data_IF_954488252756
#
_entry.id   IF_954488252756
#
_cell.length_a   1.000
_cell.length_b   1.000
_cell.length_c   1.000
_cell.angle_alpha   90.00
_cell.angle_beta   90.00
_cell.angle_gamma   90.00
#
_symmetry.space_group_name_H-M   'P 1'
#
loop_
_entity.id
_entity.type
_entity.pdbx_description
1 polymer ?
#
# COMPACT_ATOMS: atom_id res chain seq x y z
N UNK A 1 67.65 48.39 51.83
CA UNK A 1 67.08 47.25 51.26
C UNK A 1 65.95 47.34 51.27
N UNK A 2 65.60 47.12 49.27
CA UNK A 2 64.06 47.35 48.76
C UNK A 2 63.48 46.06 48.42
N UNK A 3 62.29 45.47 49.14
CA UNK A 3 61.97 44.50 48.84
C UNK A 3 60.71 44.75 48.02
N UNK A 4 61.39 44.14 46.74
CA UNK A 4 60.32 44.49 45.54
C UNK A 4 59.09 42.97 45.81
N UNK A 5 57.71 43.18 45.84
CA UNK A 5 56.73 42.62 46.00
C UNK A 5 55.96 42.07 44.40
N UNK A 6 56.41 41.10 43.80
CA UNK A 6 55.87 40.53 42.09
C UNK A 6 54.68 40.48 42.69
N UNK A 7 53.52 40.88 42.70
CA UNK A 7 52.10 40.30 42.29
C UNK A 7 52.08 39.96 41.28
N UNK A 8 51.92 38.03 41.33
CA UNK A 8 51.69 37.83 39.70
C UNK A 8 49.47 38.03 39.65
N UNK A 9 49.42 38.37 38.47
CA UNK A 9 47.50 38.36 38.23
C UNK A 9 47.59 36.96 37.91
N UNK A 10 47.17 35.94 37.94
CA UNK A 10 46.07 34.69 37.48
C UNK A 10 45.02 35.34 37.00
N UNK A 11 45.28 35.71 35.32
CA UNK A 11 44.29 35.75 34.72
C UNK A 11 43.43 34.20 34.53
N UNK A 12 42.58 33.91 35.31
CA UNK A 12 41.94 32.61 35.12
C UNK A 12 40.96 32.87 33.29
N UNK A 13 41.48 31.99 32.06
CA UNK A 13 39.91 32.27 31.16
C UNK A 13 39.12 31.27 31.77
N UNK A 14 38.09 31.89 32.07
CA UNK A 14 36.49 30.90 31.64
C UNK A 14 36.42 31.41 30.40
N UNK A 15 36.68 29.72 30.09
CA UNK A 15 36.23 28.94 28.71
C UNK A 15 34.95 29.06 29.16
N UNK A 16 33.77 29.92 28.99
CA UNK A 16 32.32 29.37 29.18
C UNK A 16 32.12 29.11 27.82
N UNK A 17 32.51 27.48 27.96
CA UNK A 17 31.22 27.04 26.08
C UNK A 17 30.24 27.47 26.18
N UNK A 18 29.97 28.38 25.46
CA UNK A 18 28.76 28.72 24.80
C UNK A 18 28.70 27.10 23.72
N UNK A 19 27.55 26.50 24.16
CA UNK A 19 26.86 25.49 23.83
C UNK A 19 25.94 26.02 22.72
N UNK A 20 26.54 27.58 21.89
CA UNK A 20 25.11 27.84 20.85
C UNK A 20 24.86 26.49 19.90
N UNK A 21 23.79 26.10 20.15
CA UNK A 21 23.20 25.51 19.08
C UNK A 21 23.17 25.71 17.73
N UNK A 22 24.14 24.69 17.75
CA UNK A 22 24.84 24.60 16.14
C UNK A 22 23.72 24.47 14.94
N UNK A 23 23.49 26.37 14.27
CA UNK A 23 22.97 25.64 13.13
C UNK A 23 22.71 25.15 12.45
N UNK A 24 21.02 24.35 12.39
CA UNK A 24 21.14 22.57 11.88
C UNK A 24 21.72 23.12 10.40
N UNK A 25 21.12 24.66 9.98
CA UNK A 25 21.22 25.03 8.34
C UNK A 25 22.47 24.80 7.82
N UNK A 26 23.41 25.61 8.69
CA UNK A 26 24.86 26.36 8.68
C UNK A 26 25.33 24.61 8.28
N UNK A 27 25.25 23.44 9.21
CA UNK A 27 25.63 22.56 9.23
C UNK A 27 25.30 21.42 7.99
N UNK A 28 23.97 22.03 7.00
CA UNK A 28 23.72 21.52 6.06
C UNK A 28 24.23 22.12 5.27
N UNK A 29 24.62 22.93 4.63
CA UNK A 29 25.12 24.38 4.02
C UNK A 29 26.89 23.79 3.90
N UNK A 30 27.16 23.49 4.88
CA UNK A 30 28.99 22.74 5.35
C UNK A 30 29.05 21.60 4.79
N UNK A 31 28.18 20.48 4.67
CA UNK A 31 28.11 19.00 4.33
C UNK A 31 27.54 19.58 3.12
N UNK A 32 26.91 19.87 2.22
CA UNK A 32 26.78 19.98 0.68
C UNK A 32 28.09 21.28 0.03
N UNK A 33 28.58 22.18 0.10
CA UNK A 33 30.11 22.28 0.15
C UNK A 33 30.86 21.88 -0.40
N UNK A 34 31.07 20.60 0.82
CA UNK A 34 31.97 19.56 1.14
C UNK A 34 32.34 18.55 -0.03
N UNK A 35 31.22 17.81 -0.05
CA UNK A 35 30.33 17.17 -1.11
C UNK A 35 30.82 17.46 -2.55
N UNK A 36 30.43 19.58 -2.93
CA UNK A 36 30.86 19.43 -3.70
C UNK A 36 32.75 19.62 -4.05
N UNK A 37 33.34 20.28 -3.20
CA UNK A 37 34.43 20.82 -3.53
C UNK A 37 35.12 19.59 -2.99
N UNK A 38 34.97 18.49 -2.45
CA UNK A 38 35.72 17.24 -2.53
C UNK A 38 35.23 15.81 -2.92
N UNK A 39 34.13 15.77 -3.50
CA UNK A 39 33.78 14.05 -3.94
C UNK A 39 34.03 14.32 -5.46
N UNK A 40 34.52 13.28 -5.43
CA UNK A 40 34.77 12.48 -6.77
C UNK A 40 34.00 12.30 -8.26
N UNK A 41 32.59 11.97 -7.47
CA UNK A 41 31.37 11.42 -7.97
C UNK A 41 30.89 12.66 -8.75
N UNK A 42 29.98 12.67 -9.69
CA UNK A 42 29.40 13.61 -10.29
C UNK A 42 28.34 13.77 -9.41
N UNK A 43 27.29 14.99 -9.06
CA UNK A 43 26.40 15.71 -8.28
C UNK A 43 25.75 16.05 -9.09
N UNK A 44 23.88 15.78 -9.05
CA UNK A 44 23.25 16.98 -8.97
C UNK A 44 22.78 17.43 -8.15
N UNK A 45 22.97 18.77 -7.95
CA UNK A 45 22.30 19.68 -6.84
C UNK A 45 20.51 19.32 -6.21
N UNK A 46 19.82 19.34 -7.62
CA UNK A 46 17.93 19.16 -7.32
C UNK A 46 18.51 17.56 -6.75
N UNK A 47 19.28 16.62 -7.06
CA UNK A 47 19.09 14.95 -6.91
C UNK A 47 19.76 14.96 -5.10
N UNK A 48 20.47 15.97 -4.54
CA UNK A 48 20.92 15.90 -3.49
C UNK A 48 20.45 16.64 -2.41
N UNK A 49 19.30 16.96 -2.79
CA UNK A 49 18.35 17.98 -2.10
C UNK A 49 17.42 16.86 -1.94
N UNK A 50 16.66 16.29 -3.04
CA UNK A 50 15.42 15.79 -3.01
C UNK A 50 15.89 14.20 -2.40
N UNK A 51 17.15 13.80 -1.88
CA UNK A 51 17.72 12.49 -1.52
C UNK A 51 17.59 12.98 0.22
N UNK A 52 18.29 14.49 0.62
CA UNK A 52 18.14 14.86 2.48
C UNK A 52 16.39 14.90 2.16
N UNK A 53 15.85 15.53 1.74
CA UNK A 53 14.03 15.63 1.70
C UNK A 53 13.54 14.24 2.32
N UNK A 54 14.02 12.82 1.33
CA UNK A 54 13.28 12.10 1.35
C UNK A 54 14.02 11.21 2.52
N UNK A 55 15.44 11.40 3.17
CA UNK A 55 15.85 10.97 4.14
C UNK A 55 15.62 11.56 5.54
N UNK A 56 14.86 13.39 5.40
CA UNK A 56 13.97 13.28 6.73
C UNK A 56 12.77 12.63 6.86
N UNK A 57 12.27 12.52 5.58
CA UNK A 57 11.19 12.27 5.88
C UNK A 57 10.93 10.82 6.44
N UNK A 58 11.69 9.56 5.72
CA UNK A 58 12.18 8.45 6.23
C UNK A 58 12.43 8.19 7.78
N UNK A 59 12.94 9.33 8.72
CA UNK A 59 13.89 9.03 9.59
C UNK A 59 12.17 9.33 10.42
N UNK A 60 10.92 9.22 10.34
CA UNK A 60 9.62 9.64 11.45
C UNK A 60 9.39 8.64 10.59
N UNK A 61 8.82 8.68 9.57
CA UNK A 61 8.03 7.77 8.54
C UNK A 61 8.75 6.74 7.83
N UNK A 62 8.78 5.27 8.33
CA UNK A 62 9.86 4.52 6.80
C UNK A 62 8.70 4.34 6.05
N UNK A 63 7.75 4.42 6.22
CA UNK A 63 6.69 4.43 5.22
C UNK A 63 6.10 5.37 4.43
N UNK A 64 6.81 7.04 4.95
CA UNK A 64 6.86 8.35 4.65
C UNK A 64 7.50 8.62 3.40
N UNK A 65 7.25 9.19 2.40
CA UNK A 65 7.79 9.74 1.40
C UNK A 65 7.67 11.08 0.92
N UNK A 66 8.87 12.10 0.21
CA UNK A 66 9.06 13.47 -0.26
C UNK A 66 8.56 12.74 -2.15
N UNK A 67 7.90 13.64 -2.49
CA UNK A 67 7.70 13.41 -3.67
C UNK A 67 7.60 14.67 -4.39
N UNK A 68 8.97 14.53 -5.35
CA UNK A 68 9.50 16.01 -5.92
C UNK A 68 8.33 16.54 -6.70
N UNK A 69 8.56 17.75 -7.48
CA UNK A 69 7.72 18.33 -8.34
C UNK A 69 7.10 17.35 -9.46
N UNK A 70 8.38 16.48 -10.47
CA UNK A 70 7.67 15.58 -11.43
C UNK A 70 7.18 14.40 -11.08
N UNK A 71 7.35 13.43 -9.98
CA UNK A 71 6.78 12.79 -9.19
C UNK A 71 5.15 13.23 -8.83
N UNK A 72 5.12 14.37 -8.20
CA UNK A 72 3.83 15.22 -7.27
C UNK A 72 2.68 15.16 -8.35
N UNK A 73 3.37 16.07 -9.79
CA UNK A 73 2.68 16.31 -10.98
C UNK A 73 2.18 14.79 -11.52
N UNK A 74 2.87 13.98 -11.57
CA UNK A 74 2.69 12.98 -12.37
C UNK A 74 1.61 11.83 -11.68
N UNK A 75 2.04 11.46 -10.02
CA UNK A 75 1.22 10.93 -9.17
C UNK A 75 -0.28 11.63 -8.91
N UNK A 76 -0.34 12.61 -8.75
CA UNK A 76 -1.81 13.34 -7.85
C UNK A 76 -2.51 14.63 -8.74
N UNK A 77 -1.29 15.19 -9.54
CA UNK A 77 -2.03 16.29 -10.03
C UNK A 77 -2.56 16.49 -11.27
N UNK A 78 -1.50 15.78 -12.53
CA UNK A 78 -1.84 15.27 -13.51
C UNK A 78 -2.08 13.76 -14.04
N UNK A 79 -2.76 13.22 -12.87
CA UNK A 79 -2.99 11.85 -12.85
C UNK A 79 -3.96 10.86 -14.31
N UNK A 80 -3.19 10.92 -15.44
CA UNK A 80 -3.96 10.88 -16.18
C UNK A 80 -4.31 8.91 -16.02
N UNK A 81 -5.01 8.41 -16.90
CA UNK A 81 -4.87 6.85 -16.70
C UNK A 81 -3.20 6.70 -16.99
N UNK A 82 -2.28 5.84 -16.40
CA UNK A 82 -1.36 5.33 -16.11
C UNK A 82 -1.62 4.03 -16.83
N UNK A 83 -1.02 4.17 -18.47
CA UNK A 83 -0.70 2.83 -18.84
C UNK A 83 0.37 2.37 -18.74
N UNK A 84 0.53 0.69 -18.86
CA UNK A 84 1.27 -0.01 -18.13
C UNK A 84 1.70 -1.08 -19.16
N UNK A 85 2.50 -2.45 -19.01
CA UNK A 85 2.18 -3.27 -19.67
C UNK A 85 1.44 -4.69 -19.24
N UNK A 86 0.91 -4.93 -18.35
CA UNK A 86 0.32 -5.33 -17.58
C UNK A 86 0.89 -6.68 -16.98
N UNK A 87 1.83 -5.91 -15.92
CA UNK A 87 2.45 -7.36 -14.57
C UNK A 87 2.64 -6.69 -13.71
N UNK A 88 2.40 -7.82 -12.63
CA UNK A 88 2.70 -7.31 -11.33
C UNK A 88 3.91 -7.97 -10.85
N UNK A 89 4.54 -7.12 -10.28
CA UNK A 89 6.42 -7.64 -10.25
C UNK A 89 6.49 -7.89 -8.36
N UNK A 90 7.06 -8.16 -8.30
CA UNK A 90 7.64 -9.08 -6.90
C UNK A 90 9.38 -8.56 -6.94
N UNK A 91 10.28 -8.18 -5.72
CA UNK A 91 11.53 -8.16 -5.91
C UNK A 91 12.09 -9.45 -4.96
N UNK A 92 13.08 -10.19 -5.44
CA UNK A 92 13.75 -10.92 -4.54
C UNK A 92 15.40 -10.67 -4.53
N UNK A 93 15.87 -10.44 -3.32
CA UNK A 93 17.60 -9.76 -3.93
C UNK A 93 17.73 -8.64 -4.63
N UNK A 94 17.24 -8.00 -4.93
CA UNK A 94 17.57 -7.25 -5.53
C UNK A 94 17.49 -7.09 -7.62
N UNK A 95 16.60 -8.57 -7.73
CA UNK A 95 16.31 -8.37 -8.93
C UNK A 95 14.44 -8.70 -9.17
N UNK A 96 14.27 -8.24 -9.86
CA UNK A 96 12.15 -7.93 -10.44
C UNK A 96 12.00 -8.96 -11.29
N UNK A 97 10.93 -9.83 -10.66
CA UNK A 97 10.23 -11.21 -11.05
C UNK A 97 8.79 -11.01 -11.76
N UNK A 98 8.48 -11.39 -12.70
CA UNK A 98 6.97 -11.03 -12.88
C UNK A 98 6.24 -12.10 -11.87
N UNK A 99 5.29 -11.48 -10.90
CA UNK A 99 4.74 -12.42 -9.92
C UNK A 99 3.40 -12.92 -10.48
N UNK A 100 2.67 -11.83 -11.43
CA UNK A 100 1.34 -12.23 -12.24
C UNK A 100 1.28 -11.57 -13.30
N UNK A 101 0.21 -12.03 -14.66
CA UNK A 101 -0.27 -11.26 -15.67
C UNK A 101 -1.25 -10.64 -15.33
N UNK A 102 -1.76 -9.40 -15.84
CA UNK A 102 -3.50 -9.41 -16.28
C UNK A 102 -3.37 -9.88 -17.50
N UNK A 103 -4.85 -10.38 -17.43
CA UNK A 103 -5.70 -10.40 -18.57
C UNK A 103 -5.68 -9.60 -19.76
N UNK A 104 -5.53 -10.01 -20.80
CA UNK A 104 -5.60 -9.52 -22.40
C UNK A 104 -4.65 -8.16 -22.26
N UNK A 105 -3.72 -8.08 -21.46
CA UNK A 105 -2.52 -7.03 -21.10
C UNK A 105 -1.47 -7.40 -22.68
N UNK A 106 -0.72 -5.92 -22.89
CA UNK A 106 0.74 -6.55 -23.25
C UNK A 106 1.68 -7.39 -22.88
N UNK A 107 1.64 -7.61 -21.75
CA UNK A 107 2.66 -8.32 -21.29
C UNK A 107 1.93 -10.02 -21.51
N UNK A 108 0.64 -10.43 -21.74
CA UNK A 108 0.33 -11.49 -21.79
C UNK A 108 0.15 -12.49 -23.32
N UNK A 109 0.08 -10.76 -24.20
CA UNK A 109 0.04 -11.41 -25.79
C UNK A 109 1.80 -11.70 -26.29
N UNK A 110 2.64 -10.97 -25.46
CA UNK A 110 4.06 -10.74 -25.75
C UNK A 110 4.52 -12.80 -24.97
N UNK A 111 3.52 -13.46 -24.14
CA UNK A 111 3.73 -14.59 -23.23
C UNK A 111 5.00 -14.78 -22.38
N UNK A 112 4.64 -13.31 -21.76
CA UNK A 112 5.30 -13.14 -20.78
C UNK A 112 4.65 -14.47 -19.59
N UNK A 113 5.23 -14.80 -18.61
CA UNK A 113 5.02 -15.19 -17.70
C UNK A 113 5.63 -15.11 -16.16
N UNK A 114 4.72 -16.16 -15.34
CA UNK A 114 5.24 -15.63 -13.55
C UNK A 114 6.39 -16.42 -13.29
N UNK A 115 7.45 -15.94 -12.76
CA UNK A 115 8.74 -16.14 -12.46
C UNK A 115 9.44 -15.66 -13.73
N UNK A 116 9.22 -15.16 -14.81
CA UNK A 116 10.33 -14.41 -15.78
C UNK A 116 11.41 -13.55 -14.88
N UNK A 117 11.76 -12.92 -15.11
CA UNK A 117 13.14 -11.83 -14.66
C UNK A 117 12.99 -10.53 -15.33
N UNK A 118 12.68 -9.29 -15.07
CA UNK A 118 13.10 -8.12 -15.82
C UNK A 118 14.46 -8.25 -15.82
N UNK A 119 14.85 -8.07 -16.37
CA UNK A 119 16.96 -7.22 -16.49
C UNK A 119 16.57 -5.75 -16.60
N UNK A 120 16.25 -5.50 -18.13
CA UNK A 120 16.57 -3.97 -18.33
C UNK A 120 14.98 -4.03 -19.53
N UNK A 121 14.67 -1.76 -18.68
CA UNK A 121 13.80 -1.36 -19.15
C UNK A 121 14.52 -0.57 -19.47
N UNK A 122 14.26 -0.37 -21.58
CA UNK A 122 14.83 0.93 -22.05
C UNK A 122 16.18 0.89 -21.92
N UNK A 123 16.92 1.36 -21.99
CA UNK A 123 18.30 1.74 -21.44
C UNK A 123 18.64 1.77 -19.91
N UNK A 124 18.03 1.34 -19.17
CA UNK A 124 18.03 1.64 -18.20
C UNK A 124 17.98 0.10 -17.08
N UNK A 125 19.40 -0.79 -16.64
CA UNK A 125 19.19 -1.94 -15.80
C UNK A 125 18.28 -1.81 -14.72
N UNK A 126 17.71 -2.56 -14.56
CA UNK A 126 16.97 -2.87 -13.38
C UNK A 126 17.27 -2.89 -12.13
N UNK A 127 18.29 -3.52 -11.90
CA UNK A 127 19.09 -4.20 -10.81
C UNK A 127 19.54 -3.34 -9.76
N UNK A 128 19.58 -1.91 -9.80
CA UNK A 128 20.45 -1.01 -8.96
C UNK A 128 18.93 -0.15 -8.52
N UNK A 129 17.85 -0.57 -9.26
CA UNK A 129 16.70 0.03 -8.78
C UNK A 129 15.78 0.33 -8.09
N UNK A 130 14.99 0.46 -7.10
CA UNK A 130 14.05 -0.13 -6.07
C UNK A 130 12.97 -0.12 -7.14
N UNK A 131 11.63 -0.64 -6.49
CA UNK A 131 10.47 -1.00 -7.31
C UNK A 131 9.51 0.25 -7.60
N UNK A 132 9.66 1.18 -6.94
CA UNK A 132 8.86 2.21 -7.69
C UNK A 132 9.74 2.78 -8.89
N UNK A 133 11.03 3.22 -9.04
CA UNK A 133 11.50 3.10 -10.02
C UNK A 133 11.40 1.98 -11.22
N UNK A 134 11.46 1.23 -11.22
CA UNK A 134 11.07 -0.01 -12.27
C UNK A 134 9.77 0.11 -12.77
N UNK A 135 8.44 0.48 -11.82
CA UNK A 135 7.33 0.35 -12.21
C UNK A 135 7.01 1.47 -13.12
N UNK A 136 7.42 2.74 -12.30
CA UNK A 136 8.10 4.05 -13.17
C UNK A 136 8.07 3.89 -14.62
N UNK A 137 8.96 3.31 -15.10
CA UNK A 137 9.93 2.80 -16.37
C UNK A 137 9.04 2.12 -16.99
N UNK A 138 8.11 1.03 -16.59
CA UNK A 138 7.17 -0.12 -17.20
C UNK A 138 5.67 1.04 -17.39
N UNK A 139 5.78 2.04 -16.92
CA UNK A 139 4.47 3.20 -16.96
C UNK A 139 4.78 4.02 -18.14
N UNK A 140 3.12 4.91 -18.39
CA UNK A 140 3.84 5.84 -19.38
C UNK A 140 2.69 6.18 -20.12
N UNK A 141 2.79 7.09 -20.84
CA UNK A 141 1.64 7.43 -21.78
C UNK A 141 0.63 6.39 -22.22
N UNK A 142 -0.58 6.20 -22.43
CA UNK A 142 -1.18 4.62 -23.46
C UNK A 142 -0.93 5.12 -24.91
N UNK A 143 -0.82 3.86 -25.29
CA UNK A 143 -0.44 3.47 -27.02
C UNK A 143 0.71 3.85 -27.25
N UNK A 144 1.80 4.00 -25.87
CA UNK A 144 3.29 4.26 -26.54
C UNK A 144 4.25 2.74 -25.99
N UNK A 145 5.18 2.43 -26.66
CA UNK A 145 6.15 1.11 -26.87
C UNK A 145 7.05 1.64 -25.54
N UNK A 146 7.40 0.48 -24.88
CA UNK A 146 8.39 -0.08 -23.71
C UNK A 146 8.90 -1.55 -24.32
N UNK A 147 10.67 -0.70 -24.91
CA UNK A 147 11.46 -2.01 -24.66
C UNK A 147 11.81 -2.72 -23.03
N UNK A 148 11.18 -4.07 -22.93
CA UNK A 148 12.18 -4.86 -22.05
C UNK A 148 12.69 -6.21 -21.79
N UNK A 149 14.38 -6.35 -21.49
CA UNK A 149 14.42 -7.46 -21.85
C UNK A 149 14.60 -7.71 -20.42
N UNK A 150 14.12 -9.12 -21.00
CA UNK A 150 13.53 -10.11 -19.97
C UNK A 150 14.44 -11.97 -19.76
N UNK A 151 14.45 -12.45 -18.79
CA UNK A 151 15.13 -13.94 -18.56
C UNK A 151 14.17 -14.54 -18.40
N UNK A 152 13.61 -15.09 -19.09
CA UNK A 152 12.83 -16.23 -19.33
C UNK A 152 12.99 -17.11 -18.01
N UNK A 153 11.88 -17.88 -17.29
CA UNK A 153 11.92 -18.57 -16.20
C UNK A 153 12.94 -19.85 -16.45
N UNK A 154 12.64 -20.16 -17.80
CA UNK A 154 13.03 -21.53 -18.75
C UNK A 154 14.14 -21.38 -19.51
N UNK A 155 14.95 -20.56 -19.79
CA UNK A 155 15.98 -19.70 -20.61
C UNK A 155 17.48 -19.42 -20.51
N UNK A 156 18.47 -18.90 -20.65
CA UNK A 156 19.18 -18.73 -20.11
C UNK A 156 19.80 -17.45 -21.06
N UNK A 157 19.02 -17.40 -21.91
CA UNK A 157 19.10 -16.04 -23.09
C UNK A 157 18.29 -14.98 -22.69
N UNK A 158 18.28 -13.95 -22.57
CA UNK A 158 17.73 -12.96 -22.17
C UNK A 158 16.66 -12.48 -23.72
N UNK A 159 15.58 -12.57 -23.71
CA UNK A 159 14.97 -11.94 -25.11
C UNK A 159 14.38 -10.77 -24.73
N UNK A 160 14.36 -10.05 -26.14
CA UNK A 160 13.75 -8.93 -25.63
C UNK A 160 12.22 -8.57 -26.24
N UNK A 161 11.24 -7.72 -25.68
CA UNK A 161 9.96 -7.29 -25.98
C UNK A 161 9.78 -6.05 -25.90
N UNK A 162 9.39 -5.33 -27.46
CA UNK A 162 8.65 -4.06 -27.28
C UNK A 162 6.97 -3.84 -27.06
N UNK A 163 6.60 -3.70 -26.03
CA UNK A 163 5.10 -4.11 -25.35
C UNK A 163 4.84 -2.73 -25.50
N UNK A 164 3.48 -3.11 -25.87
CA UNK A 164 2.39 -1.57 -26.08
C UNK A 164 2.11 -1.23 -24.66
N UNK A 165 2.19 -0.10 -24.03
CA UNK A 165 1.49 0.50 -22.76
C UNK A 165 0.69 0.83 -23.13
N UNK A 166 -0.71 0.02 -22.31
CA UNK A 166 -1.95 -0.05 -22.45
C UNK A 166 -2.66 0.66 -21.15
N UNK A 167 -3.87 1.10 -20.85
CA UNK A 167 -4.53 1.47 -19.55
C UNK A 167 -5.10 0.20 -19.58
N UNK A 168 -4.34 -0.47 -19.01
CA UNK A 168 -4.72 -2.12 -17.97
C UNK A 168 -6.48 -1.35 -17.42
N UNK A 169 -6.99 -1.57 -17.89
CA UNK A 169 -7.96 -2.05 -16.83
C UNK A 169 -7.78 -3.22 -15.63
N UNK A 170 -6.97 -2.76 -14.81
CA UNK A 170 -7.04 -4.26 -13.65
C UNK A 170 -8.36 -4.10 -13.30
N UNK A 171 -9.22 -5.01 -13.36
CA UNK A 171 -10.46 -5.46 -12.72
C UNK A 171 -10.31 -5.49 -11.38
N UNK A 172 -10.45 -4.10 -10.41
CA UNK A 172 -10.58 -4.04 -9.21
C UNK A 172 -10.64 -5.51 -8.52
N UNK A 173 -11.91 -5.88 -8.73
CA UNK A 173 -12.79 -7.02 -8.23
C UNK A 173 -12.84 -8.03 -9.20
N UNK A 174 -12.40 -9.08 -8.77
CA UNK A 174 -13.19 -10.74 -9.48
C UNK A 174 -14.39 -10.98 -8.84
N UNK A 175 -14.84 -12.06 -9.51
CA UNK A 175 -16.09 -12.55 -8.64
C UNK A 175 -16.68 -13.84 -9.58
N UNK A 176 -16.80 -14.95 -8.55
CA UNK A 176 -17.03 -16.21 -9.06
C UNK A 176 -18.01 -16.58 -8.22
N UNK A 177 -18.46 -17.38 -9.27
CA UNK A 177 -19.42 -18.44 -8.44
C UNK A 177 -19.00 -20.19 -7.84
N UNK A 178 -18.98 -20.85 -6.70
CA UNK A 178 -18.71 -22.06 -6.43
C UNK A 178 -20.11 -23.24 -5.61
N UNK A 179 -19.42 -23.92 -6.27
CA UNK A 179 -20.23 -24.74 -5.82
C UNK A 179 -21.37 -25.08 -4.54
N UNK A 180 -22.87 -24.64 -4.29
CA UNK A 180 -23.13 -25.03 -3.07
C UNK A 180 -23.79 -23.24 -2.94
N UNK A 181 -23.65 -22.48 -4.34
CA UNK A 181 -23.95 -20.76 -4.33
C UNK A 181 -23.39 -20.52 -3.15
N UNK A 182 -21.50 -20.67 -3.22
CA UNK A 182 -21.21 -19.75 -2.66
C UNK A 182 -20.01 -18.75 -3.65
N UNK A 183 -20.35 -16.99 -2.90
CA UNK A 183 -19.71 -16.59 -3.89
C UNK A 183 -18.19 -16.17 -3.51
N UNK A 184 -17.20 -15.90 -4.15
CA UNK A 184 -15.80 -15.54 -4.26
C UNK A 184 -16.06 -14.09 -4.53
N UNK A 185 -15.64 -13.45 -3.57
CA UNK A 185 -15.15 -12.12 -4.32
C UNK A 185 -13.80 -11.70 -4.01
N UNK A 186 -12.59 -11.55 -4.80
CA UNK A 186 -11.82 -11.11 -4.52
C UNK A 186 -11.39 -9.70 -5.16
N UNK A 187 -10.81 -8.52 -4.01
CA UNK A 187 -10.79 -7.47 -3.80
C UNK A 187 -8.66 -7.13 -4.27
N UNK A 188 -8.06 -6.95 -5.11
CA UNK A 188 -7.28 -6.63 -5.25
C UNK A 188 -6.45 -5.31 -5.02
N UNK A 189 -7.39 -4.23 -4.87
CA UNK A 189 -6.92 -2.85 -4.13
C UNK A 189 -8.37 -2.04 -4.17
N UNK A 190 -8.34 -1.10 -3.30
CA UNK A 190 -9.17 0.11 -3.18
C UNK A 190 -9.52 1.14 -3.70
N UNK A 191 -8.63 1.33 -4.83
CA UNK A 191 -8.80 2.46 -6.14
C UNK A 191 -9.89 2.69 -6.49
N UNK A 192 -10.52 3.50 -7.36
CA UNK A 192 -11.18 4.23 -8.00
C UNK A 192 -12.78 3.10 -7.41
N UNK A 193 -13.17 2.71 -7.95
CA UNK A 193 -14.74 2.66 -8.11
C UNK A 193 -15.11 1.13 -7.49
N UNK A 194 -13.93 0.62 -6.69
CA UNK A 194 -13.54 -1.04 -6.21
C UNK A 194 -15.24 -1.17 -5.82
N UNK A 195 -15.32 -1.02 -4.81
CA UNK A 195 -17.23 -0.85 -3.86
C UNK A 195 -18.16 -0.99 -4.67
N UNK A 196 -18.42 0.13 -6.11
CA UNK A 196 -19.42 0.23 -6.81
C UNK A 196 -18.98 -1.50 -7.75
N UNK A 197 -18.43 -1.61 -7.74
CA UNK A 197 -17.76 -2.57 -8.97
C UNK A 197 -17.99 -4.05 -8.32
N UNK A 198 -17.57 -4.42 -6.87
CA UNK A 198 -18.00 -5.32 -5.36
C UNK A 198 -19.53 -5.43 -5.77
N UNK A 199 -20.20 -4.25 -5.65
CA UNK A 199 -21.68 -4.38 -4.99
C UNK A 199 -22.50 -4.62 -6.03
N UNK A 200 -21.75 -4.78 -7.38
CA UNK A 200 -22.45 -4.94 -8.77
C UNK A 200 -22.25 -6.48 -9.09
N UNK A 201 -21.26 -6.58 -8.93
CA UNK A 201 -21.08 -8.11 -9.36
C UNK A 201 -21.05 -8.92 -7.99
N UNK A 202 -21.45 -8.76 -6.75
CA UNK A 202 -21.87 -9.73 -6.31
C UNK A 202 -23.81 -9.54 -6.25
N UNK A 203 -24.12 -8.38 -6.65
CA UNK A 203 -25.91 -8.24 -6.87
C UNK A 203 -25.82 -9.26 -8.17
N UNK A 204 -24.98 -9.26 -9.28
CA UNK A 204 -24.90 -10.10 -10.45
C UNK A 204 -24.97 -11.40 -10.47
N UNK A 205 -24.52 -11.60 -9.23
CA UNK A 205 -24.36 -13.73 -8.77
C UNK A 205 -25.44 -13.74 -7.84
N UNK A 206 -25.82 -12.59 -7.19
CA UNK A 206 -27.31 -13.00 -6.38
C UNK A 206 -28.75 -13.47 -7.23
N UNK A 207 -28.60 -12.36 -7.91
CA UNK A 207 -29.77 -12.22 -9.12
C UNK A 207 -29.60 -13.96 -10.14
N UNK A 208 -28.56 -13.85 -10.77
CA UNK A 208 -28.12 -15.22 -10.91
C UNK A 208 -28.63 -16.86 -10.39
N UNK A 209 -28.58 -16.78 -8.84
CA UNK A 209 -28.76 -17.72 -8.62
C UNK A 209 -30.03 -17.77 -8.11
N UNK A 210 -30.92 -17.05 -8.39
CA UNK A 210 -32.37 -17.00 -7.85
C UNK A 210 -32.17 -16.18 -6.35
N UNK A 211 -31.42 -15.24 -6.34
CA UNK A 211 -31.69 -14.38 -5.08
C UNK A 211 -30.87 -15.26 -3.60
N UNK A 212 -30.39 -16.83 -4.35
CA UNK A 212 -29.92 -17.24 -3.22
C UNK A 212 -28.40 -17.71 -2.75
N UNK A 213 -28.11 -16.71 -1.74
CA UNK A 213 -26.38 -17.13 -1.70
C UNK A 213 -26.67 -17.94 -0.30
N UNK A 214 -25.23 -19.12 -0.14
CA UNK A 214 -25.30 -19.93 0.76
C UNK A 214 -24.20 -19.11 1.93
N UNK A 215 -22.95 -18.59 1.05
CA UNK A 215 -22.15 -18.04 1.86
C UNK A 215 -21.06 -16.81 0.95
N UNK A 216 -20.09 -16.62 1.38
CA UNK A 216 -19.59 -15.72 0.62
C UNK A 216 -17.58 -15.66 1.48
N UNK A 217 -16.84 -15.74 0.27
CA UNK A 217 -15.65 -15.85 0.20
C UNK A 217 -15.11 -14.60 -0.30
N UNK A 218 -14.75 -14.00 0.69
CA UNK A 218 -13.97 -12.16 0.70
C UNK A 218 -12.46 -12.04 0.44
N UNK A 219 -11.77 -12.35 -0.62
CA UNK A 219 -10.32 -12.63 -1.06
C UNK A 219 -9.65 -11.36 -0.87
N UNK A 220 -8.85 -10.66 0.53
CA UNK A 220 -8.01 -9.82 0.24
C UNK A 220 -6.83 -9.81 0.19
N UNK A 221 -6.02 -11.64 -0.27
CA UNK A 221 -4.66 -11.61 -0.27
C UNK A 221 -3.96 -10.77 -1.21
N UNK A 222 -2.90 -10.29 -1.03
CA UNK A 222 -1.74 -9.24 -2.26
C UNK A 222 -2.64 -7.56 -1.97
N UNK A 223 -3.37 -7.60 -1.81
CA UNK A 223 -4.06 -6.06 -1.46
C UNK A 223 -3.55 -5.39 -0.35
N UNK A 224 -2.64 -4.62 -0.88
CA UNK A 224 -2.37 -3.54 0.00
C UNK A 224 -2.72 -2.51 0.38
N UNK A 225 -4.03 -3.01 0.58
CA UNK A 225 -4.86 -1.36 0.95
C UNK A 225 -5.76 -0.22 -0.27
N UNK A 226 -5.85 0.94 0.28
CA UNK A 226 -5.85 1.75 -0.65
C UNK A 226 -6.87 3.15 0.15
N UNK A 227 -7.56 3.40 -0.10
CA UNK A 227 -8.09 4.56 0.67
C UNK A 227 -9.19 4.19 1.71
N UNK A 228 -8.67 4.37 3.31
CA UNK A 228 -9.24 3.65 4.41
C UNK A 228 -10.92 4.14 4.35
N UNK A 229 -11.74 4.83 4.02
CA UNK A 229 -13.16 5.12 4.02
C UNK A 229 -13.78 3.64 3.09
N UNK A 230 -13.39 3.22 1.70
CA UNK A 230 -13.58 2.01 1.66
C UNK A 230 -13.78 0.71 2.26
N UNK A 231 -12.20 0.73 3.27
CA UNK A 231 -12.06 -0.53 4.30
C UNK A 231 -13.47 -0.43 5.35
N UNK A 232 -13.49 1.06 5.66
CA UNK A 232 -14.30 1.25 6.51
C UNK A 232 -15.59 0.92 5.82
N UNK A 233 -15.88 1.35 4.80
CA UNK A 233 -17.44 1.29 4.00
C UNK A 233 -17.72 -0.67 3.85
N UNK A 234 -16.83 -1.31 3.22
CA UNK A 234 -17.20 -2.32 3.14
C UNK A 234 -17.50 -3.35 4.52
N UNK A 235 -16.32 -2.86 5.32
CA UNK A 235 -16.72 -3.50 6.75
C UNK A 235 -18.26 -2.74 7.38
N UNK A 236 -19.19 -1.90 7.17
CA UNK A 236 -19.91 -1.54 7.60
C UNK A 236 -21.22 -2.22 6.91
N UNK A 237 -20.89 -3.03 5.86
CA UNK A 237 -22.30 -3.68 5.03
C UNK A 237 -22.35 -5.37 6.04
N UNK A 238 -21.02 -5.79 6.58
CA UNK A 238 -21.75 -6.62 7.18
C UNK A 238 -22.21 -6.72 8.66
N UNK A 239 -21.71 -5.38 9.24
CA UNK A 239 -22.01 -5.07 10.73
C UNK A 239 -23.64 -4.71 10.89
N UNK A 240 -24.27 -4.61 12.29
CA UNK A 240 -25.57 -3.98 12.22
C UNK A 240 -25.05 -2.44 12.73
N UNK A 241 -26.50 -1.64 12.11
CA UNK A 241 -26.43 -0.50 12.42
C UNK A 241 -25.86 0.33 14.19
N UNK A 242 -24.88 1.54 13.78
CA UNK A 242 -24.20 1.61 14.69
C UNK A 242 -23.14 0.77 15.98
N UNK A 243 -22.35 -0.16 14.99
CA UNK A 243 -21.51 -0.83 16.13
C UNK A 243 -20.40 -0.02 15.09
N UNK A 244 -19.71 0.35 16.63
CA UNK A 244 -17.78 0.68 16.30
C UNK A 244 -17.38 -0.21 14.99
N UNK A 245 -16.46 0.48 14.18
CA UNK A 245 -15.73 0.25 12.87
C UNK A 245 -14.61 0.30 13.59
N UNK A 246 -13.99 1.75 13.38
CA UNK A 246 -12.86 1.68 14.41
C UNK A 246 -12.29 2.71 15.08
N UNK A 247 -11.44 3.22 15.98
CA UNK A 247 -11.42 4.37 16.57
C UNK A 247 -9.80 5.00 15.92
N UNK A 248 -9.89 6.23 15.51
CA UNK A 248 -8.59 7.21 14.96
C UNK A 248 -7.88 7.77 15.98
N UNK A 249 -6.59 8.08 15.99
CA UNK A 249 -5.73 8.93 16.90
C UNK A 249 -4.97 9.91 15.93
N UNK A 250 -5.16 10.46 16.42
CA UNK A 250 -3.96 11.70 15.58
C UNK A 250 -3.43 12.04 16.52
N UNK A 251 -1.92 13.06 16.05
CA UNK A 251 -1.30 13.98 17.36
C UNK A 251 -1.53 14.34 17.67
N UNK A 252 -3.57 15.34 17.10
CA UNK A 252 -3.94 16.42 17.80
C UNK A 252 -4.69 16.03 18.76
N UNK A 253 -4.70 16.17 20.03
CA UNK A 253 -6.30 15.46 20.74
C UNK A 253 -7.43 15.55 20.49
N UNK A 254 -8.01 16.52 19.88
CA UNK A 254 -8.97 16.98 19.23
C UNK A 254 -9.49 16.31 18.09
N UNK A 255 -8.50 15.70 16.85
CA UNK A 255 -8.57 14.89 16.17
C UNK A 255 -9.03 13.26 16.13
N UNK A 256 -9.69 12.94 17.43
CA UNK A 256 -9.45 11.50 17.76
C UNK A 256 -11.41 11.77 17.31
N UNK A 257 -10.89 10.90 16.62
CA UNK A 257 -12.44 9.99 15.68
C UNK A 257 -12.54 8.59 15.84
N UNK A 258 -14.14 7.99 16.17
CA UNK A 258 -14.47 6.93 16.15
C UNK A 258 -15.72 6.93 15.47
N UNK A 259 -15.18 6.26 14.07
CA UNK A 259 -15.70 5.63 13.30
C UNK A 259 -17.23 4.34 13.31
N UNK A 260 -18.38 4.79 12.96
CA UNK A 260 -19.59 3.60 13.31
C UNK A 260 -20.44 3.25 12.25
N UNK A 261 -20.55 2.32 11.97
CA UNK A 261 -21.69 1.88 11.11
C UNK A 261 -23.15 2.60 11.41
N UNK A 262 -22.74 4.15 10.58
CA UNK A 262 -23.72 4.94 10.58
C UNK A 262 -24.20 5.92 9.71
N UNK A 263 -25.02 6.45 9.27
CA UNK A 263 -25.66 7.43 8.03
C UNK A 263 -24.44 8.52 7.83
N UNK A 264 -23.84 9.15 9.37
CA UNK A 264 -22.81 10.44 9.51
C UNK A 264 -22.08 10.18 9.51
N UNK A 265 -21.11 8.62 9.00
CA UNK A 265 -19.91 8.52 9.33
C UNK A 265 -20.01 8.27 8.03
N UNK A 266 -20.75 8.03 7.00
CA UNK A 266 -20.96 7.48 5.70
C UNK A 266 -21.36 8.73 4.62
N UNK A 267 -21.43 9.92 5.20
CA UNK A 267 -22.04 10.70 4.35
C UNK A 267 -21.81 11.10 2.99
N UNK A 268 -22.79 11.36 2.01
CA UNK A 268 -22.00 11.66 0.37
C UNK A 268 -22.13 9.76 0.09
N UNK A 269 -21.71 8.79 0.71
CA UNK A 269 -21.71 7.85 -0.61
C UNK A 269 -22.87 6.86 -0.66
N UNK A 270 -22.85 6.70 -2.34
CA UNK A 270 -23.79 6.56 -3.15
C UNK A 270 -24.56 5.26 -3.21
N UNK A 271 -23.59 4.03 -2.83
CA UNK A 271 -23.94 2.89 -2.49
C UNK A 271 -24.57 2.12 -1.99
N UNK A 272 -25.16 3.03 -0.78
CA UNK A 272 -25.64 2.69 0.21
C UNK A 272 -27.50 2.10 -0.13
N UNK A 273 -27.76 3.10 -1.30
CA UNK A 273 -28.86 2.11 -1.91
C UNK A 273 -29.13 0.95 -2.54
N UNK A 274 -27.40 0.30 -2.81
CA UNK A 274 -26.97 -1.15 -3.41
C UNK A 274 -26.96 -2.22 -2.35
N UNK A 275 -26.39 -1.50 -0.87
CA UNK A 275 -26.30 -2.57 0.11
C UNK A 275 -27.69 -2.77 0.64
N UNK A 276 -28.48 -2.13 0.44
CA UNK A 276 -29.89 -2.28 1.05
C UNK A 276 -30.57 -2.77 0.53
N UNK A 277 -30.17 -3.30 -1.19
CA UNK A 277 -31.01 -3.97 -2.28
C UNK A 277 -30.22 -5.97 -2.02
N UNK A 278 -29.37 -5.97 -0.92
CA UNK A 278 -28.52 -6.84 -0.61
C UNK A 278 -28.81 -7.09 0.64
N UNK A 279 -29.99 -7.74 1.14
CA UNK A 279 -30.44 -7.58 2.82
C UNK A 279 -29.95 -9.34 3.60
N UNK A 280 -28.84 -10.25 2.64
CA UNK A 280 -27.67 -11.00 3.20
C UNK A 280 -26.72 -10.66 3.81
N UNK A 281 -25.92 -9.69 3.29
CA UNK A 281 -24.70 -8.62 3.99
C UNK A 281 -24.44 -9.30 5.09
N UNK A 282 -25.72 -8.60 6.25
CA UNK A 282 -25.48 -8.85 8.05
C UNK A 282 -25.57 -10.30 8.34
N UNK A 283 -26.22 -11.47 7.45
CA UNK A 283 -26.58 -12.64 8.28
C UNK A 283 -25.81 -14.33 7.48
N UNK A 284 -25.01 -13.92 6.11
CA UNK A 284 -24.65 -14.59 5.13
C UNK A 284 -23.51 -15.16 5.90
N UNK A 285 -23.00 -16.35 5.78
CA UNK A 285 -21.63 -17.17 6.56
C UNK A 285 -20.27 -16.28 5.41
N UNK A 286 -19.30 -15.84 6.24
CA UNK A 286 -18.49 -14.94 5.75
C UNK A 286 -17.61 -15.92 6.17
N UNK A 287 -16.24 -16.10 5.22
CA UNK A 287 -14.69 -15.80 5.34
C UNK A 287 -14.29 -15.04 4.77
N UNK A 288 -12.63 -14.44 5.85
CA UNK A 288 -11.97 -13.60 5.15
C UNK A 288 -10.50 -14.23 4.45
N UNK A 289 -10.06 -14.31 3.71
CA UNK A 289 -8.93 -14.93 3.45
C UNK A 289 -7.84 -13.60 3.19
N UNK A 290 -6.93 -13.70 3.60
CA UNK A 290 -5.90 -12.86 3.74
C UNK A 290 -3.84 -13.58 3.86
N UNK A 291 -3.63 -11.93 3.46
CA UNK A 291 -1.62 -12.67 3.41
C UNK A 291 -1.21 -11.71 4.10
N UNK A 292 0.80 -12.19 3.73
CA UNK A 292 1.69 -11.36 4.40
C UNK A 292 1.38 -9.62 3.72
N UNK A 293 0.60 -9.64 2.00
CA UNK A 293 0.61 -8.32 1.53
C UNK A 293 -0.32 -7.92 1.70
N UNK A 294 -1.80 -8.27 2.75
CA UNK A 294 -2.71 -7.83 3.26
C UNK A 294 -2.68 -6.58 3.77
N UNK A 295 -3.05 -5.36 3.23
CA UNK A 295 -2.46 -4.20 4.39
C UNK A 295 -3.36 -3.15 4.38
N UNK A 296 -3.57 -1.90 5.44
CA UNK A 296 -4.17 -0.92 5.83
C UNK A 296 -5.92 -1.47 5.71
N UNK A 297 -6.40 -0.93 4.63
CA UNK A 297 -7.54 -0.87 4.67
C UNK A 297 -7.98 -2.50 4.78
N UNK A 298 -7.45 -3.11 4.29
CA UNK A 298 -7.57 -4.96 4.41
C UNK A 298 -7.70 -4.96 5.63
N UNK A 299 -6.72 -4.96 6.45
CA UNK A 299 -6.58 -5.04 7.91
C UNK A 299 -7.78 -4.73 8.75
N UNK A 300 -8.61 -3.66 8.34
CA UNK A 300 -9.70 -2.51 8.72
C UNK A 300 -10.50 -3.70 8.60
N UNK A 301 -10.59 -4.39 7.34
CA UNK A 301 -11.75 -5.20 7.59
C UNK A 301 -12.10 -6.51 7.78
N UNK A 302 -10.76 -7.21 7.93
CA UNK A 302 -10.82 -8.53 8.47
C UNK A 302 -10.31 -8.67 9.94
N UNK A 303 -9.84 -7.54 10.44
CA UNK A 303 -9.49 -7.50 11.83
C UNK A 303 -10.69 -7.39 12.80
N UNK A 304 -11.58 -5.85 12.28
CA UNK A 304 -12.90 -5.52 12.96
C UNK A 304 -13.73 -6.87 12.51
N UNK A 305 -14.08 -7.21 11.32
CA UNK A 305 -15.22 -8.38 11.41
C UNK A 305 -14.81 -9.50 12.11
N UNK A 306 -13.33 -10.03 12.46
CA UNK A 306 -13.28 -11.22 13.09
C UNK A 306 -13.28 -10.75 14.67
N UNK A 307 -13.03 -9.48 15.06
CA UNK A 307 -13.39 -9.52 16.49
C UNK A 307 -14.82 -9.03 16.86
N UNK A 308 -15.77 -8.87 15.83
CA UNK A 308 -17.32 -8.97 15.97
C UNK A 308 -17.65 -10.46 15.52
N UNK A 309 -16.79 -11.16 15.35
CA UNK A 309 -17.00 -12.70 15.51
C UNK A 309 -17.91 -12.87 13.49
N UNK A 310 -17.82 -11.79 12.96
CA UNK A 310 -18.94 -11.98 11.83
C UNK A 310 -18.27 -13.08 10.75
N UNK A 311 -16.87 -12.58 10.82
CA UNK A 311 -16.35 -13.50 9.65
C UNK A 311 -15.18 -14.18 10.64
N UNK A 312 -14.83 -15.55 9.72
CA UNK A 312 -13.80 -16.55 10.33
C UNK A 312 -12.68 -16.24 9.23
N UNK A 313 -11.60 -15.73 9.65
CA UNK A 313 -10.14 -14.85 8.87
C UNK A 313 -9.33 -16.14 8.54
N UNK A 314 -9.30 -16.71 7.32
CA UNK A 314 -8.15 -17.79 7.01
C UNK A 314 -6.98 -17.31 6.13
N UNK A 315 -5.91 -17.83 5.90
CA UNK A 315 -4.08 -17.48 5.44
C UNK A 315 -3.17 -17.34 6.65
N UNK A 316 -2.37 -16.21 6.10
CA UNK A 316 -0.89 -15.85 7.17
C UNK A 316 -1.76 -14.50 7.68
N UNK A 317 -0.40 -14.41 8.46
CA UNK A 317 -0.61 -13.10 9.69
C UNK A 317 -0.27 -12.18 8.21
N UNK A 318 -1.37 -10.72 8.45
CA UNK A 318 -1.10 -9.77 7.61
C UNK A 318 0.16 -8.51 7.61
N UNK A 319 -0.02 -7.78 6.85
CA UNK A 319 1.23 -6.84 6.73
C UNK A 319 1.24 -6.49 8.60
N UNK A 320 0.65 -5.42 9.09
CA UNK A 320 0.62 -4.71 9.83
C UNK A 320 0.48 -3.41 10.11
N UNK A 321 -0.20 -3.06 9.22
CA UNK A 321 -0.05 -1.28 9.23
C UNK A 321 -1.32 -0.67 9.52
N UNK A 322 -1.28 -0.12 10.84
CA UNK A 322 -2.33 0.64 11.63
C UNK A 322 -2.22 2.18 11.24
N UNK A 323 -1.21 2.44 10.49
CA UNK A 323 -1.30 4.21 9.79
C UNK A 323 -1.78 4.79 9.25
N UNK A 324 -2.37 5.68 9.16
CA UNK A 324 -2.87 6.49 7.85
C UNK A 324 -1.91 7.60 7.58
N UNK A 325 -1.54 7.67 5.97
CA UNK A 325 -1.10 8.87 5.56
C UNK A 325 -1.45 9.99 5.05
N UNK A 326 -1.10 11.22 5.33
CA UNK A 326 -1.48 11.84 4.14
C UNK A 326 -0.70 12.74 3.82
N UNK A 327 -1.15 13.16 2.22
CA UNK A 327 0.02 13.57 1.49
C UNK A 327 -0.30 15.20 1.70
N UNK A 328 0.95 15.83 1.94
CA UNK A 328 0.72 17.34 1.90
C UNK A 328 1.53 18.37 1.38
N UNK A 329 0.69 18.96 -0.24
CA UNK A 329 1.39 19.54 -0.96
C UNK A 329 1.97 20.87 -0.27
N UNK A 330 3.60 21.26 -0.78
CA UNK A 330 4.70 22.38 -0.54
C UNK A 330 4.20 23.60 -1.09
N UNK A 331 4.25 24.71 -0.45
CA UNK A 331 4.11 25.64 -0.95
C UNK A 331 5.31 26.60 -1.58
N UNK A 332 6.49 25.28 -1.45
CA UNK A 332 7.64 26.87 -1.86
C UNK A 332 7.93 26.01 -3.62
N UNK A 333 7.14 24.85 -4.02
CA UNK A 333 7.29 24.13 -5.11
C UNK A 333 6.13 23.04 -5.32
N UNK A 334 6.26 23.26 -6.66
CA UNK A 334 4.97 21.82 -6.75
C UNK A 334 5.60 20.37 -6.94
N UNK A 335 6.26 20.30 -5.11
CA UNK A 335 6.10 19.05 -4.32
C UNK A 335 5.55 18.99 -3.66
N UNK A 336 5.37 17.84 -2.83
CA UNK A 336 4.53 17.22 -1.64
C UNK A 336 5.44 16.09 -0.69
N UNK A 337 4.85 15.77 0.92
CA UNK A 337 5.20 14.79 1.26
C UNK A 337 4.31 13.90 2.03
N UNK A 338 4.13 12.86 1.84
CA UNK A 338 3.40 12.00 2.27
C UNK A 338 3.89 10.87 3.87
N UNK A 339 3.71 11.53 4.54
CA UNK A 339 3.69 10.82 5.88
C UNK A 339 2.58 10.19 7.20
N UNK A 340 2.69 9.16 8.05
CA UNK A 340 1.74 9.04 8.96
C UNK A 340 1.00 10.18 9.83
N UNK A 341 -0.13 10.34 9.55
CA UNK A 341 -0.60 11.35 10.57
C UNK A 341 -1.59 11.17 11.45
N UNK A 342 -2.16 9.92 11.56
CA UNK A 342 -3.02 9.26 12.74
C UNK A 342 -2.55 7.47 12.37
N UNK A 343 -3.02 6.99 13.58
CA UNK A 343 -3.58 5.55 13.99
C UNK A 343 -4.60 5.42 14.12
N UNK A 344 -5.34 3.76 13.63
CA UNK A 344 -5.70 3.30 14.13
C UNK A 344 -6.23 1.98 14.81
N UNK A 345 -7.17 1.94 15.32
CA UNK A 345 -7.24 0.67 16.24
C UNK A 345 -9.05 -0.07 15.94
N UNK A 346 -8.79 -1.29 16.56
CA UNK A 346 -9.95 -2.13 16.18
C UNK A 346 -11.07 -1.65 17.54
N UNK A 347 -12.09 -1.81 17.38
CA UNK A 347 -13.35 -1.29 18.18
C UNK A 347 -12.69 -1.51 19.77
N UNK A 348 -12.18 -2.57 20.29
CA UNK A 348 -11.74 -2.97 21.21
C UNK A 348 -10.37 -2.27 21.53
N UNK A 349 -9.72 -1.87 20.66
CA UNK A 349 -8.81 -0.74 20.72
C UNK A 349 -6.92 -1.61 21.07
N UNK A 350 -7.76 -2.57 19.86
CA UNK A 350 -6.31 -3.22 19.35
C UNK A 350 -5.99 -2.73 18.11
N UNK A 351 -4.18 -2.50 18.45
CA UNK A 351 -3.55 -2.12 17.18
C UNK A 351 -2.86 -3.61 16.42
N UNK A 352 -3.11 -3.64 15.04
CA UNK A 352 -2.67 -4.75 14.45
C UNK A 352 -0.95 -4.24 14.03
N UNK A 353 -0.41 -3.39 14.54
CA UNK A 353 1.07 -3.46 14.54
C UNK A 353 1.74 -3.93 15.66
N UNK A 354 2.91 -4.92 15.50
CA UNK A 354 3.48 -4.94 14.62
C UNK A 354 3.10 -6.24 13.33
N UNK A 355 2.33 -7.05 13.90
CA UNK A 355 2.32 -8.69 13.87
C UNK A 355 1.21 -9.03 12.69
N UNK A 356 0.42 -8.16 12.55
CA UNK A 356 -0.83 -7.89 11.19
C UNK A 356 -1.82 -8.26 12.13
N UNK A 357 -3.17 -8.63 11.31
CA UNK A 357 -3.96 -9.70 12.08
C UNK A 357 -3.73 -11.00 11.59
N UNK A 358 -3.83 -11.60 13.04
CA UNK A 358 -3.39 -13.03 13.11
C UNK A 358 -4.23 -13.63 12.58
N UNK A 359 -4.61 -14.33 11.50
CA UNK A 359 -6.19 -15.35 11.43
C UNK A 359 -6.23 -16.74 12.23
N UNK A 360 -7.98 -16.58 12.34
CA UNK A 360 -8.32 -17.97 13.32
C UNK A 360 -7.71 -19.21 12.40
N UNK A 361 -7.81 -19.51 11.06
CA UNK A 361 -7.22 -20.78 10.82
C UNK A 361 -5.88 -20.16 9.94
N UNK A 362 -4.69 -20.45 10.38
CA UNK A 362 -3.39 -20.25 9.61
C UNK A 362 -3.25 -21.57 8.41
N UNK A 363 -3.24 -21.05 7.02
CA UNK A 363 -2.80 -21.86 6.12
C UNK A 363 -1.46 -21.13 5.48
N UNK A 364 -0.73 -22.01 5.47
CA UNK A 364 0.25 -21.45 4.48
C UNK A 364 0.31 -22.18 3.22
N UNK A 365 0.99 -21.19 2.26
CA UNK A 365 1.31 -21.61 1.08
C UNK A 365 2.60 -22.31 0.51
N UNK A 366 2.24 -24.03 0.63
CA UNK A 366 3.30 -24.68 0.10
C UNK A 366 3.04 -24.58 -1.57
N UNK A 367 4.04 -25.06 -2.26
CA UNK A 367 4.46 -25.31 -3.53
C UNK A 367 3.43 -26.09 -4.41
N UNK A 368 2.09 -26.38 -3.70
CA UNK A 368 1.31 -27.45 -4.63
C UNK A 368 0.14 -26.18 -5.30
N UNK A 369 0.04 -26.93 -6.57
CA UNK A 369 -1.51 -26.26 -7.49
C UNK A 369 -2.51 -25.81 -6.74
N UNK A 370 -2.44 -26.18 -5.85
CA UNK A 370 -4.13 -26.09 -5.38
C UNK A 370 -4.16 -24.92 -4.20
N UNK A 371 -4.97 -24.18 -4.35
CA UNK A 371 -5.02 -22.81 -3.16
C UNK A 371 -6.08 -23.47 -2.02
N UNK A 372 -5.30 -23.91 -1.36
CA UNK A 372 -5.54 -24.57 0.51
C UNK A 372 -6.28 -23.52 0.99
N UNK A 373 -6.34 -22.43 0.99
CA UNK A 373 -6.93 -21.64 2.40
C UNK A 373 -8.46 -21.12 1.23
N UNK A 374 -8.37 -20.88 0.03
CA UNK A 374 -9.69 -21.08 -0.52
C UNK A 374 -10.79 -22.59 0.10
N UNK A 375 -9.93 -23.50 -0.75
CA UNK A 375 -10.44 -24.88 -0.52
C UNK A 375 -11.07 -25.19 1.27
N UNK A 376 -10.61 -24.69 2.57
CA UNK A 376 -10.52 -24.54 3.57
C UNK A 376 -11.78 -23.79 3.52
N UNK A 377 -12.02 -22.64 3.38
CA UNK A 377 -12.95 -21.31 3.17
C UNK A 377 -14.28 -22.17 2.53
N UNK A 378 -14.16 -22.78 1.77
CA UNK A 378 -15.11 -22.99 1.09
C UNK A 378 -15.98 -24.77 1.78
N UNK A 379 -15.03 -25.69 1.98
CA UNK A 379 -15.23 -26.30 3.24
C UNK A 379 -15.78 -25.72 4.93
N UNK A 380 -15.82 -24.89 5.30
CA UNK A 380 -16.20 -23.82 6.42
C UNK A 380 -17.82 -23.87 6.08
N UNK A 381 -17.79 -22.66 4.94
CA UNK A 381 -19.02 -22.04 4.20
C UNK A 381 -19.76 -23.69 4.38
N UNK A 382 -19.75 -24.80 3.03
CA UNK A 382 -20.62 -25.93 3.19
C UNK A 382 -21.35 -26.50 4.82
N UNK A 383 -20.19 -26.82 5.57
CA UNK A 383 -20.25 -27.23 6.99
C UNK A 383 -21.53 -25.99 8.01
N UNK A 384 -21.69 -25.12 7.61
CA UNK A 384 -23.09 -24.11 7.97
C UNK A 384 -24.14 -23.84 7.40
#
# INVERSE_FOLDING_TARGET
>A
MKYSICLWFMVTFLCAANTSLQDPYATYQEVVQKIKDESIGTFDDKKLLDSCLEGMVKSVDKNGRYLNDEEYETLYVNAKPVAGIGVILAQKRNRFYVKSIIDYSSAQKAHLQEGDEIIQIENTLVRDLNMDEVIALLRGAPNTKVKVIVMKKNSSRPTEFALMRKAVNVDMVTSLMYDGNIAYIKISSYVNDAIHEMLDDIKYLYDTQHKKLNGMVLDLRGNPGGMFMNGIAITSFFLESDRVILNVKSRHKEDKKQYRNSPQDFEGLEYMSKVEALPFFKTIPLVVLIDGDSAGSSEIIASVLQEYGRATIIGVPSFGKDTFATLFPLSTNSSAIKVATARWTTPKGKSVWPNGVIPNIEVHHEYEDQDRALSEALKIIQKK
#
